data_IF_677628356318
#
_entry.id   IF_677628356318
#
_cell.length_a   1.000
_cell.length_b   1.000
_cell.length_c   1.000
_cell.angle_alpha   90.00
_cell.angle_beta   90.00
_cell.angle_gamma   90.00
#
_symmetry.space_group_name_H-M   'P 1'
#
loop_
_entity.id
_entity.type
_entity.pdbx_description
1 polymer ?
#
# COMPACT_ATOMS: atom_id res chain seq x y z
N UNK A 1 1.36 15.98 13.79
CA UNK A 1 2.77 16.08 13.82
C UNK A 1 2.85 15.23 12.10
N UNK A 2 3.05 16.36 11.48
CA UNK A 2 3.16 16.03 10.03
C UNK A 2 4.78 15.30 10.13
N UNK A 3 5.14 14.02 9.51
CA UNK A 3 6.20 13.30 9.30
C UNK A 3 6.55 13.81 7.79
N UNK A 4 7.38 14.82 7.53
CA UNK A 4 8.30 15.31 6.36
C UNK A 4 9.32 14.57 6.37
N UNK A 5 9.57 13.41 6.45
CA UNK A 5 10.56 12.42 6.48
C UNK A 5 10.47 12.29 4.66
N UNK A 6 11.72 12.74 4.34
CA UNK A 6 12.14 12.65 2.69
C UNK A 6 12.17 11.17 2.40
N UNK A 7 13.03 10.25 3.38
CA UNK A 7 13.29 8.89 3.35
C UNK A 7 12.14 8.49 3.76
N UNK A 8 10.90 8.24 3.98
CA UNK A 8 9.60 7.25 3.50
C UNK A 8 9.19 7.68 2.04
N UNK A 9 9.47 8.75 1.54
CA UNK A 9 8.95 8.47 0.05
C UNK A 9 9.29 8.20 -0.92
N UNK A 10 11.10 7.99 -0.83
CA UNK A 10 11.74 7.65 -1.28
C UNK A 10 12.06 5.57 -1.36
N UNK A 11 10.87 4.84 -0.69
CA UNK A 11 10.85 3.57 -0.51
C UNK A 11 9.89 2.92 -1.25
N UNK A 12 10.70 1.74 -1.83
CA UNK A 12 9.86 1.15 -2.90
C UNK A 12 9.68 -0.66 -1.93
N UNK A 13 8.06 -0.70 -2.43
CA UNK A 13 7.55 -2.03 -1.68
C UNK A 13 7.80 -3.20 -2.90
N UNK A 14 7.65 -4.21 -2.52
CA UNK A 14 7.31 -5.31 -3.47
C UNK A 14 6.41 -6.39 -2.97
N UNK A 15 5.23 -6.81 -3.68
CA UNK A 15 4.20 -7.65 -3.49
C UNK A 15 5.14 -9.43 -3.25
N UNK A 16 4.60 -10.12 -2.07
CA UNK A 16 5.31 -11.50 -2.09
C UNK A 16 4.02 -12.21 -2.73
N UNK A 17 5.24 -13.18 -3.29
CA UNK A 17 4.55 -14.39 -4.39
C UNK A 17 3.31 -15.27 -3.80
N UNK A 18 3.20 -15.13 -2.52
CA UNK A 18 1.90 -16.16 -1.86
C UNK A 18 0.76 -15.46 -1.27
N UNK A 19 0.87 -14.16 -2.24
CA UNK A 19 -0.50 -13.33 -1.61
C UNK A 19 -1.78 -13.07 -2.88
N UNK A 20 -2.43 -13.27 -2.95
CA UNK A 20 -3.66 -12.78 -3.45
C UNK A 20 -4.85 -12.08 -3.22
N UNK A 21 -5.15 -11.14 -3.70
CA UNK A 21 -5.85 -9.77 -4.14
C UNK A 21 -6.79 -10.43 -4.88
N UNK A 22 -8.11 -10.05 -4.30
CA UNK A 22 -9.44 -10.31 -4.78
C UNK A 22 -10.20 -9.24 -4.31
N UNK A 23 -11.10 -8.24 -5.38
CA UNK A 23 -11.15 -6.98 -5.05
C UNK A 23 -13.42 -7.28 -5.52
N UNK A 24 -14.03 -7.02 -4.78
CA UNK A 24 -15.65 -6.88 -4.62
C UNK A 24 -16.02 -5.48 -3.87
N UNK A 25 -16.59 -4.75 -5.30
CA UNK A 25 -16.83 -3.14 -4.88
C UNK A 25 -16.08 -2.81 -4.54
N UNK A 26 -15.84 -1.72 -3.74
CA UNK A 26 -14.88 -0.71 -2.89
C UNK A 26 -13.93 -1.64 -1.97
N UNK A 27 -14.16 -3.13 -1.46
CA UNK A 27 -13.27 -3.57 -0.77
C UNK A 27 -12.47 -5.01 -1.20
N UNK A 28 -11.36 -5.25 -0.62
CA UNK A 28 -10.70 -6.44 -1.29
C UNK A 28 -10.77 -7.52 -0.01
N UNK A 29 -10.65 -9.09 -0.70
CA UNK A 29 -10.09 -9.66 0.17
C UNK A 29 -8.95 -10.14 0.03
N UNK A 30 -7.87 -9.76 0.80
CA UNK A 30 -5.99 -10.20 0.84
C UNK A 30 -6.29 -11.60 1.50
N UNK A 31 -5.62 -12.47 0.64
CA UNK A 31 -5.36 -13.98 1.36
C UNK A 31 -3.66 -13.97 1.30
N UNK A 32 -2.71 -14.15 2.42
CA UNK A 32 -1.90 -14.57 2.50
C UNK A 32 -1.10 -15.91 2.69
N UNK A 33 -0.74 -16.90 1.55
CA UNK A 33 -1.15 -18.41 2.19
C UNK A 33 0.05 -18.96 3.05
N UNK A 34 1.10 -18.38 3.47
CA UNK A 34 2.22 -18.66 3.88
C UNK A 34 1.95 -18.71 5.56
N UNK A 35 1.14 -17.44 5.25
CA UNK A 35 0.77 -17.16 7.14
C UNK A 35 -0.58 -17.46 7.92
N UNK A 36 -1.42 -18.29 6.76
CA UNK A 36 -2.61 -18.37 6.84
C UNK A 36 -3.75 -17.27 7.12
N UNK A 37 -3.05 -15.62 6.69
CA UNK A 37 -3.98 -14.40 6.98
C UNK A 37 -4.60 -14.10 6.12
N UNK A 38 -5.79 -13.64 6.42
CA UNK A 38 -6.81 -13.37 5.27
C UNK A 38 -7.63 -12.33 6.09
N UNK A 39 -7.60 -11.24 5.34
CA UNK A 39 -8.19 -9.90 5.77
C UNK A 39 -8.81 -9.40 4.75
N UNK A 40 -9.89 -8.36 4.85
CA UNK A 40 -10.64 -7.64 4.91
C UNK A 40 -9.87 -5.98 4.18
N UNK A 41 -9.68 -5.21 3.02
CA UNK A 41 -9.09 -4.25 2.97
C UNK A 41 -10.26 -2.97 2.43
N UNK A 42 -10.14 -1.78 2.89
CA UNK A 42 -10.70 -0.92 2.75
C UNK A 42 -10.47 -0.33 1.08
N UNK A 43 -11.39 0.17 0.55
CA UNK A 43 -10.92 0.49 -1.13
C UNK A 43 -9.29 1.02 -1.51
N UNK A 44 -8.51 2.38 -0.50
CA UNK A 44 -7.57 2.38 -0.67
C UNK A 44 -6.65 1.81 -0.38
N UNK A 45 -6.85 1.00 0.43
CA UNK A 45 -5.87 -0.27 1.01
C UNK A 45 -5.49 -1.42 -0.29
N UNK A 46 -6.73 -1.71 -0.68
CA UNK A 46 -6.80 -2.09 -1.71
C UNK A 46 -6.01 -1.77 -2.85
N UNK A 47 -6.12 -0.65 -3.21
CA UNK A 47 -5.68 0.00 -4.13
C UNK A 47 -4.15 0.20 -4.16
N UNK A 48 -3.62 0.91 -2.98
CA UNK A 48 -2.24 0.96 -2.39
C UNK A 48 -1.83 -0.62 -2.81
N UNK A 49 -2.11 -2.00 -2.49
CA UNK A 49 -1.50 -3.01 -2.77
C UNK A 49 -1.85 -3.57 -4.14
N UNK A 50 -2.67 -2.97 -4.67
CA UNK A 50 -2.71 -2.98 -6.62
C UNK A 50 -1.34 -2.32 -6.85
N UNK A 51 -1.21 -1.12 -6.45
CA UNK A 51 -0.12 -0.02 -7.22
C UNK A 51 1.05 -0.60 -6.66
N UNK A 52 1.46 -1.48 -5.69
CA UNK A 52 2.61 -2.06 -5.26
C UNK A 52 3.35 -3.31 -6.62
N UNK A 53 3.76 -3.14 -7.00
CA UNK A 53 4.85 -3.60 -8.28
C UNK A 53 6.55 -3.60 -7.94
N UNK A 54 6.98 -3.54 -7.07
CA UNK A 54 8.86 -3.51 -6.88
C UNK A 54 9.55 -2.59 -6.93
N UNK A 55 8.73 -1.62 -7.86
CA UNK A 55 9.73 -0.49 -8.81
C UNK A 55 8.86 1.21 -8.52
N UNK A 56 7.60 1.20 -7.92
CA UNK A 56 7.44 2.26 -7.64
C UNK A 56 7.81 2.67 -6.32
N UNK A 57 7.99 3.85 -6.23
CA UNK A 57 8.27 4.32 -4.52
C UNK A 57 6.89 4.78 -3.78
N UNK A 58 6.86 4.69 -2.43
CA UNK A 58 5.55 5.66 -1.28
C UNK A 58 5.33 6.69 -2.00
N UNK A 59 5.98 7.35 -2.47
CA UNK A 59 5.29 9.01 -3.00
C UNK A 59 5.08 9.18 -4.66
N UNK A 60 5.13 7.99 -5.12
CA UNK A 60 4.82 7.61 -6.28
C UNK A 60 3.20 7.33 -6.48
N UNK A 61 3.04 6.44 -5.37
CA UNK A 61 1.89 5.66 -5.49
C UNK A 61 1.14 6.75 -4.66
N UNK A 62 1.68 7.89 -3.45
CA UNK A 62 0.54 8.05 -2.86
C UNK A 62 0.35 9.69 -4.12
N UNK A 63 1.02 10.20 -5.00
CA UNK A 63 0.49 10.98 -6.25
C UNK A 63 -0.45 10.44 -6.91
N UNK A 64 -0.52 9.00 -7.07
CA UNK A 64 -1.22 8.01 -8.40
C UNK A 64 -2.56 8.67 -7.27
N UNK A 65 -2.73 8.09 -6.22
CA UNK A 65 -4.08 7.93 -5.25
C UNK A 65 -4.43 9.64 -5.02
N UNK A 66 -3.48 10.33 -5.05
CA UNK A 66 -3.74 11.94 -4.91
C UNK A 66 -4.65 12.63 -6.15
N UNK A 67 -4.19 11.55 -7.25
CA UNK A 67 -4.87 12.45 -8.44
C UNK A 67 -6.17 11.48 -8.43
N UNK A 68 -6.33 10.27 -8.20
CA UNK A 68 -7.61 9.28 -8.13
C UNK A 68 -8.75 9.45 -7.22
N UNK A 69 -8.52 9.77 -6.14
CA UNK A 69 -9.26 10.28 -5.26
C UNK A 69 -9.35 12.23 -5.31
N UNK A 70 -8.98 12.82 -5.89
CA UNK A 70 -8.89 14.37 -5.71
C UNK A 70 -8.06 15.18 -5.03
N UNK A 71 -7.61 14.42 -4.20
CA UNK A 71 -6.80 14.59 -2.87
C UNK A 71 -5.65 15.73 -2.84
N UNK A 72 -5.93 17.11 -2.64
CA UNK A 72 -4.68 18.38 -2.53
C UNK A 72 -3.46 18.18 -1.73
N UNK A 73 -3.78 16.71 -0.28
CA UNK A 73 -2.41 17.00 0.37
C UNK A 73 -1.87 15.84 -0.01
N UNK A 74 -0.80 16.34 -0.46
CA UNK A 74 -0.14 14.54 -1.12
C UNK A 74 0.83 13.79 0.24
N UNK A 75 0.93 15.24 1.51
CA UNK A 75 2.03 14.81 2.63
C UNK A 75 0.85 13.73 3.55
N UNK A 76 -0.25 14.12 3.57
CA UNK A 76 -1.31 13.15 4.38
C UNK A 76 -1.18 11.90 3.72
N UNK A 77 -1.48 12.07 2.37
CA UNK A 77 -1.80 10.55 1.28
C UNK A 77 -0.39 9.79 1.57
N UNK A 78 0.46 10.77 1.60
CA UNK A 78 2.34 9.61 1.54
C UNK A 78 2.40 8.98 2.90
N UNK A 79 1.79 9.93 3.88
CA UNK A 79 1.43 9.20 5.28
C UNK A 79 0.88 8.12 5.32
N UNK A 80 -0.38 8.20 4.56
CA UNK A 80 -1.05 7.45 5.07
C UNK A 80 -0.99 5.86 3.73
N UNK A 81 -0.40 6.48 2.77
CA UNK A 81 0.27 5.14 1.90
C UNK A 81 1.20 4.45 2.78
N UNK A 82 2.34 4.84 3.47
CA UNK A 82 3.53 4.04 4.51
C UNK A 82 2.79 3.42 5.72
N UNK A 83 1.67 4.09 6.14
CA UNK A 83 1.00 3.20 7.44
C UNK A 83 0.32 1.83 7.03
N UNK A 84 -0.28 2.12 5.49
CA UNK A 84 -0.87 0.59 4.98
C UNK A 84 0.26 0.30 4.28
N UNK A 85 1.09 0.24 4.01
CA UNK A 85 2.44 -0.69 3.54
C UNK A 85 2.85 -1.05 5.23
N UNK A 86 2.92 -0.70 6.04
CA UNK A 86 3.22 -1.20 7.00
C UNK A 86 2.57 -2.07 7.79
N UNK A 87 1.11 -1.75 7.52
CA UNK A 87 0.23 -2.79 8.07
C UNK A 87 0.60 -4.09 6.82
N UNK A 88 0.11 -3.96 6.08
CA UNK A 88 0.58 -5.19 4.63
C UNK A 88 1.81 -6.18 4.82
N UNK A 89 3.05 -5.10 5.40
CA UNK A 89 4.32 -5.76 5.76
C UNK A 89 4.19 -6.79 6.83
N UNK A 90 3.43 -6.13 7.93
CA UNK A 90 3.30 -6.59 9.31
C UNK A 90 2.17 -8.42 9.19
N UNK A 91 1.34 -7.96 7.78
CA UNK A 91 0.69 -9.22 7.97
C UNK A 91 1.45 -10.27 6.40
N UNK A 92 2.49 -9.89 6.18
CA UNK A 92 3.12 -10.75 5.45
C UNK A 92 2.51 -10.67 3.61
N UNK A 93 1.75 -9.21 3.11
CA UNK A 93 1.79 -9.15 1.91
C UNK A 93 2.29 -8.41 1.11
N UNK A 94 2.90 -7.88 1.46
CA UNK A 94 4.65 -6.81 0.85
C UNK A 94 5.90 -7.24 1.69
N UNK A 95 7.36 -6.56 1.38
CA UNK A 95 8.70 -6.53 1.78
C UNK A 95 9.12 -5.18 0.41
N UNK A 96 9.45 -4.37 1.32
CA UNK A 96 10.84 -3.17 1.43
C UNK A 96 11.23 -4.16 -0.01
N UNK A 97 11.54 -3.63 -1.27
CA UNK A 97 12.56 -3.92 -2.34
C UNK A 97 13.83 -3.20 -1.96
N UNK A 98 14.55 -3.97 -2.60
CA UNK A 98 16.42 -3.66 -2.78
C UNK A 98 16.03 -2.18 -3.79
#
# INVERSE_FOLDING_TARGET
MTLENPAVGDRVYARLTDVTLSRFGDEGLLVVSRSATQAVLNDTATRVLELVDGKRTVSEIAAHLCQEYETPDLGAVTTDVYEILIDLQGRGAVSPAR
#
